data_IF_740415406978
#
_entry.id   IF_740415406978
#
_cell.length_a   1.000
_cell.length_b   1.000
_cell.length_c   1.000
_cell.angle_alpha   90.00
_cell.angle_beta   90.00
_cell.angle_gamma   90.00
#
_symmetry.space_group_name_H-M   'P 1'
#
loop_
_entity.id
_entity.type
_entity.pdbx_description
1 polymer ?
#
# COMPACT_ATOMS: atom_id res chain seq x y z
N UNK A 1 -7.74 -18.68 -4.76
CA UNK A 1 -6.65 -18.38 -5.68
C UNK A 1 -5.93 -19.10 -5.47
N UNK A 2 -5.20 -19.74 -4.18
CA UNK A 2 -3.76 -20.60 -4.34
C UNK A 2 -4.51 -22.23 -4.91
N UNK A 3 -5.17 -22.50 -4.48
CA UNK A 3 -5.57 -23.64 -5.52
C UNK A 3 -5.76 -23.14 -6.80
N UNK A 4 -6.53 -22.03 -7.24
CA UNK A 4 -6.35 -21.97 -8.56
C UNK A 4 -5.50 -21.63 -9.66
N UNK A 5 -4.10 -21.69 -8.61
CA UNK A 5 -3.03 -21.05 -9.45
C UNK A 5 -1.99 -22.42 -9.29
N UNK A 6 -2.53 -23.38 -7.96
CA UNK A 6 -1.33 -24.45 -8.08
C UNK A 6 -0.19 -25.12 -9.27
N UNK A 7 -1.62 -25.60 -10.43
CA UNK A 7 -0.46 -25.63 -11.67
C UNK A 7 -0.66 -24.92 -12.50
N UNK A 8 -0.47 -23.69 -12.24
CA UNK A 8 -0.17 -22.77 -13.56
C UNK A 8 1.09 -21.70 -12.92
N UNK A 9 1.56 -21.14 -13.72
CA UNK A 9 2.47 -19.92 -13.70
C UNK A 9 1.85 -19.19 -13.12
N UNK A 10 2.28 -19.04 -11.98
CA UNK A 10 1.59 -17.55 -11.66
C UNK A 10 2.37 -16.83 -10.92
N UNK A 11 2.51 -15.47 -10.84
CA UNK A 11 3.38 -14.49 -9.92
C UNK A 11 2.83 -14.65 -8.44
N UNK A 12 1.60 -15.54 -8.10
CA UNK A 12 1.60 -15.44 -6.44
C UNK A 12 2.70 -17.05 -5.70
N UNK A 13 3.34 -17.49 -7.16
CA UNK A 13 4.20 -18.69 -6.49
C UNK A 13 5.47 -17.75 -6.10
N UNK A 14 5.87 -16.25 -6.15
CA UNK A 14 6.83 -15.46 -6.55
C UNK A 14 6.91 -14.44 -5.08
N UNK A 15 5.98 -14.77 -4.34
CA UNK A 15 4.94 -13.74 -2.90
C UNK A 15 5.23 -14.48 -2.10
N UNK A 16 5.78 -13.57 -0.42
CA UNK A 16 5.18 -14.40 0.55
C UNK A 16 3.34 -13.90 1.08
N UNK A 17 2.55 -14.32 0.55
CA UNK A 17 1.00 -13.56 1.14
C UNK A 17 1.18 -13.68 2.26
N UNK A 18 0.30 -12.21 2.62
CA UNK A 18 0.25 -11.45 4.30
C UNK A 18 -0.52 -12.86 5.51
N UNK A 19 -1.36 -13.79 4.47
CA UNK A 19 -2.63 -14.27 5.34
C UNK A 19 -0.82 -15.54 6.01
N UNK A 20 -0.24 -15.60 5.21
CA UNK A 20 1.00 -16.70 5.70
C UNK A 20 1.94 -16.66 6.70
N UNK A 21 2.01 -15.16 6.89
CA UNK A 21 3.39 -14.75 7.51
C UNK A 21 3.62 -15.19 8.78
N UNK A 22 4.78 -15.55 9.70
CA UNK A 22 4.63 -16.33 10.81
C UNK A 22 4.62 -18.22 10.74
N UNK A 23 3.90 -18.67 9.95
CA UNK A 23 4.00 -19.93 10.16
C UNK A 23 5.03 -20.44 8.37
N UNK A 24 6.27 -21.30 8.88
CA UNK A 24 6.80 -22.10 8.24
C UNK A 24 7.28 -20.87 6.81
N UNK A 25 7.87 -19.65 7.62
CA UNK A 25 8.09 -18.49 6.56
C UNK A 25 9.89 -18.93 5.62
N UNK A 26 10.74 -20.11 6.82
CA UNK A 26 11.82 -19.91 5.92
C UNK A 26 11.64 -21.17 4.51
N UNK A 27 10.56 -22.35 5.13
CA UNK A 27 10.41 -23.17 3.72
C UNK A 27 9.67 -22.44 2.67
N UNK A 28 8.61 -21.39 3.19
CA UNK A 28 7.99 -21.18 1.77
C UNK A 28 9.10 -19.66 1.14
N UNK A 29 9.84 -19.44 1.78
CA UNK A 29 10.95 -18.32 0.94
C UNK A 29 12.01 -18.92 0.23
N UNK A 30 12.52 -20.18 0.65
CA UNK A 30 12.93 -21.13 -0.19
C UNK A 30 12.53 -21.24 -1.57
N UNK A 31 10.99 -22.44 -1.52
CA UNK A 31 10.27 -22.38 -2.16
C UNK A 31 9.87 -20.68 -3.46
N UNK A 32 9.65 -20.01 -3.23
CA UNK A 32 9.69 -18.81 -3.36
C UNK A 32 10.94 -18.55 -4.51
N UNK A 33 12.06 -18.71 -3.88
CA UNK A 33 13.27 -18.38 -4.33
C UNK A 33 13.67 -19.46 -6.03
N UNK A 34 13.36 -20.61 -5.17
CA UNK A 34 13.09 -22.28 -6.51
C UNK A 34 12.25 -21.33 -7.31
N UNK A 35 11.25 -21.05 -7.36
CA UNK A 35 9.91 -20.74 -8.73
C UNK A 35 10.77 -19.64 -8.75
N UNK A 36 10.92 -18.38 -8.40
CA UNK A 36 11.70 -17.25 -9.17
C UNK A 36 12.97 -17.92 -10.26
N UNK A 37 14.32 -18.75 -9.88
CA UNK A 37 14.87 -19.35 -10.57
C UNK A 37 14.29 -20.07 -12.00
N UNK A 38 13.44 -20.88 -11.49
CA UNK A 38 12.85 -21.67 -12.96
C UNK A 38 12.21 -20.91 -13.45
N UNK A 39 11.62 -19.92 -13.26
CA UNK A 39 11.08 -18.75 -14.09
C UNK A 39 11.52 -18.13 -15.10
N UNK A 40 12.44 -17.78 -14.46
CA UNK A 40 13.70 -17.37 -15.44
C UNK A 40 14.48 -18.49 -16.43
N UNK A 41 15.33 -19.07 -16.03
CA UNK A 41 15.15 -20.42 -17.02
C UNK A 41 14.28 -20.98 -17.52
N UNK A 42 12.87 -20.80 -17.61
CA UNK A 42 11.86 -21.39 -18.87
C UNK A 42 11.58 -20.63 -19.28
N UNK A 43 11.90 -19.24 -19.28
CA UNK A 43 11.51 -17.98 -20.27
C UNK A 43 10.01 -17.52 -20.12
N UNK A 44 9.08 -18.08 -18.45
CA UNK A 44 7.97 -18.12 -18.29
C UNK A 44 7.80 -16.19 -17.63
N UNK A 45 8.86 -15.55 -18.06
CA UNK A 45 8.85 -14.04 -17.59
C UNK A 45 9.28 -13.20 -18.94
N UNK A 46 8.59 -12.51 -19.36
CA UNK A 46 9.46 -11.69 -20.41
C UNK A 46 9.50 -10.86 -20.03
N UNK A 47 11.46 -10.50 -20.63
CA UNK A 47 12.03 -9.03 -20.65
C UNK A 47 11.86 -7.85 -21.45
N UNK A 48 11.89 -7.20 -20.40
CA UNK A 48 11.44 -5.59 -21.51
C UNK A 48 12.84 -4.90 -21.07
N UNK A 49 12.91 -3.86 -22.18
CA UNK A 49 14.02 -2.90 -21.80
C UNK A 49 14.02 -2.20 -21.06
N UNK A 50 14.86 -1.19 -20.59
CA UNK A 50 14.97 0.20 -19.59
C UNK A 50 13.58 1.26 -19.99
N UNK A 51 12.46 1.07 -19.26
CA UNK A 51 11.39 1.77 -19.13
C UNK A 51 10.40 2.05 -18.28
N UNK A 52 9.17 2.22 -18.20
CA UNK A 52 8.21 2.01 -17.53
C UNK A 52 7.15 1.29 -18.50
N UNK A 53 6.20 0.62 -17.55
CA UNK A 53 4.58 0.19 -17.26
C UNK A 53 3.35 0.73 -17.62
N UNK A 54 2.71 1.51 -18.16
CA UNK A 54 1.56 2.22 -17.83
C UNK A 54 0.47 1.42 -17.67
N UNK A 55 -0.53 1.42 -16.72
CA UNK A 55 -1.41 0.78 -16.56
C UNK A 55 -2.66 1.28 -16.45
N UNK A 56 -3.39 0.53 -16.48
CA UNK A 56 -5.09 1.15 -17.05
C UNK A 56 -5.59 -0.34 -15.82
N UNK A 57 -6.66 0.03 -14.53
CA UNK A 57 -7.17 -0.99 -14.25
C UNK A 57 -8.48 -0.90 -14.14
N UNK A 58 -9.74 -1.21 -14.22
CA UNK A 58 -10.81 -0.91 -14.55
C UNK A 58 -11.47 -2.36 -13.21
N UNK A 59 -12.01 -1.04 -12.23
CA UNK A 59 -13.01 -1.94 -11.27
C UNK A 59 -14.59 -1.24 -10.87
N UNK A 60 -14.81 -1.84 -9.89
CA UNK A 60 -16.55 -0.83 -9.89
C UNK A 60 -16.14 0.25 -9.71
N UNK A 61 -15.29 0.72 -9.12
CA UNK A 61 -15.17 2.40 -8.72
C UNK A 61 -14.37 3.06 -9.47
N UNK A 62 -14.21 2.48 -10.70
CA UNK A 62 -13.54 3.58 -12.07
C UNK A 62 -12.64 2.55 -12.84
N UNK A 63 -12.03 3.85 -13.42
CA UNK A 63 -11.11 2.93 -14.25
C UNK A 63 -9.23 3.95 -13.60
N UNK A 64 -8.42 2.83 -12.68
CA UNK A 64 -7.24 3.72 -12.60
C UNK A 64 -6.57 3.60 -13.21
N UNK A 65 -5.35 4.54 -13.13
CA UNK A 65 -4.31 4.46 -13.80
C UNK A 65 -2.99 4.74 -13.36
N UNK A 66 -2.26 3.90 -13.46
CA UNK A 66 -0.74 3.53 -13.14
C UNK A 66 0.57 3.81 -13.59
N UNK A 67 1.21 4.85 -13.52
CA UNK A 67 2.76 4.07 -13.90
C UNK A 67 3.65 3.35 -12.92
N UNK A 68 3.85 2.48 -13.91
CA UNK A 68 4.55 1.01 -12.84
C UNK A 68 6.44 1.78 -13.13
N UNK A 69 7.02 2.38 -12.53
CA UNK A 69 8.54 2.39 -12.22
C UNK A 69 9.24 2.16 -11.17
N UNK A 70 10.76 2.20 -11.10
CA UNK A 70 11.44 2.13 -10.11
C UNK A 70 11.63 3.33 -9.21
N UNK A 71 11.27 2.92 -7.90
CA UNK A 71 11.17 4.38 -6.95
C UNK A 71 13.04 4.31 -6.12
N UNK A 72 13.51 5.11 -6.19
CA UNK A 72 14.82 5.40 -5.28
C UNK A 72 14.72 5.09 -3.92
N UNK A 73 15.27 3.82 -3.23
CA UNK A 73 15.12 4.17 -1.91
C UNK A 73 15.92 4.85 -0.99
N UNK A 74 16.96 5.54 -1.57
CA UNK A 74 17.83 6.25 -0.89
C UNK A 74 17.23 7.86 -0.83
N UNK A 75 15.71 7.99 -1.33
CA UNK A 75 14.94 8.81 -1.01
C UNK A 75 13.79 8.95 -0.66
N UNK A 76 13.77 7.52 0.17
CA UNK A 76 12.38 7.44 0.66
C UNK A 76 12.93 7.33 2.30
N UNK A 77 11.97 7.84 3.04
CA UNK A 77 12.06 7.36 4.86
C UNK A 77 10.72 7.59 5.25
N UNK A 78 10.68 6.61 6.18
CA UNK A 78 9.26 6.52 7.50
C UNK A 78 9.61 6.58 8.84
N UNK A 79 10.79 7.65 8.89
CA UNK A 79 11.09 8.24 10.24
C UNK A 79 9.92 9.19 10.42
N UNK A 80 9.94 8.97 11.49
CA UNK A 80 8.84 10.20 11.96
C UNK A 80 9.84 11.31 12.50
N UNK A 81 9.25 12.77 11.75
CA UNK A 81 9.91 13.92 12.17
C UNK A 81 11.15 13.93 11.12
N UNK A 82 11.19 13.11 9.84
CA UNK A 82 12.10 13.10 8.75
C UNK A 82 11.72 13.41 7.82
N UNK A 83 11.73 14.64 6.84
CA UNK A 83 11.32 15.22 5.61
C UNK A 83 12.07 14.43 4.62
N UNK A 84 11.61 13.61 3.58
CA UNK A 84 12.33 13.04 2.35
C UNK A 84 11.21 13.05 1.42
N UNK A 85 11.98 12.92 -0.03
CA UNK A 85 11.20 12.58 -1.28
C UNK A 85 10.10 12.20 -1.65
N UNK A 86 10.46 10.93 -0.88
CA UNK A 86 9.20 9.69 -0.70
C UNK A 86 9.05 9.39 0.76
N UNK A 87 8.02 9.40 1.00
CA UNK A 87 7.23 9.29 2.42
C UNK A 87 6.49 8.12 2.56
N UNK A 88 6.51 7.70 4.06
CA UNK A 88 5.21 6.18 4.51
C UNK A 88 4.30 7.20 4.46
N UNK A 89 3.15 7.12 4.47
CA UNK A 89 2.01 7.53 5.35
C UNK A 89 1.63 6.71 6.43
N UNK A 90 2.15 5.77 6.81
CA UNK A 90 1.71 5.34 7.98
C UNK A 90 3.26 4.87 8.56
N UNK A 91 2.68 4.70 10.00
CA UNK A 91 3.65 4.63 10.74
C UNK A 91 4.45 2.35 10.63
N UNK A 92 5.52 2.39 10.48
CA UNK A 92 6.11 1.12 10.14
C UNK A 92 6.17 0.37 11.86
N UNK A 93 5.54 -1.04 11.54
CA UNK A 93 5.37 -1.74 12.67
C UNK A 93 7.15 -2.71 12.09
N UNK A 94 7.90 -2.69 12.74
CA UNK A 94 9.41 -3.57 12.67
C UNK A 94 9.28 -4.90 13.00
N UNK A 95 8.52 -5.37 13.71
CA UNK A 95 8.01 -7.02 13.95
C UNK A 95 7.77 -7.45 12.47
N UNK A 96 7.09 -6.45 11.54
CA UNK A 96 6.58 -7.02 10.24
C UNK A 96 7.16 -6.93 8.94
N UNK A 97 8.34 -6.34 9.20
CA UNK A 97 9.74 -6.44 8.31
C UNK A 97 10.34 -7.41 8.37
N UNK A 98 10.58 -8.18 9.57
CA UNK A 98 11.39 -9.05 9.37
C UNK A 98 11.28 -10.56 8.01
N UNK A 99 10.17 -10.80 7.69
CA UNK A 99 9.60 -12.17 6.70
C UNK A 99 9.72 -11.33 5.68
N UNK A 100 9.55 -9.93 5.33
CA UNK A 100 9.57 -9.27 3.86
C UNK A 100 10.88 -9.01 3.56
N UNK A 101 12.17 -8.31 4.57
CA UNK A 101 13.34 -8.41 4.48
C UNK A 101 13.52 -9.91 4.01
N UNK A 102 13.45 -11.17 4.66
CA UNK A 102 13.96 -12.73 4.80
C UNK A 102 13.64 -12.40 2.87
N UNK A 103 12.37 -12.44 2.57
CA UNK A 103 11.66 -12.42 1.51
C UNK A 103 12.93 -12.18 -0.12
N UNK A 104 13.01 -10.82 -0.03
CA UNK A 104 14.22 -10.29 -0.62
C UNK A 104 15.68 -11.07 -0.83
N UNK A 105 16.39 -10.94 0.61
CA UNK A 105 17.23 -11.23 0.79
C UNK A 105 17.67 -12.43 -0.27
N UNK A 106 18.78 -12.60 -0.78
CA UNK A 106 19.24 -13.42 -2.11
C UNK A 106 17.84 -14.07 -3.07
N UNK A 107 17.23 -13.10 -3.28
CA UNK A 107 15.73 -13.13 -4.35
C UNK A 107 16.19 -12.67 -5.74
N UNK A 108 16.12 -13.24 -6.71
CA UNK A 108 16.70 -13.05 -7.87
C UNK A 108 15.90 -11.94 -8.50
N UNK A 109 14.23 -11.63 -7.98
CA UNK A 109 12.99 -10.77 -8.51
C UNK A 109 12.63 -10.24 -7.14
N UNK A 110 12.21 -8.98 -7.15
CA UNK A 110 10.88 -8.21 -6.72
C UNK A 110 9.30 -8.24 -7.40
N UNK A 111 8.78 -8.71 -6.83
CA UNK A 111 6.45 -8.48 -7.41
C UNK A 111 6.22 -7.87 -6.49
N UNK A 112 6.65 -6.41 -5.99
CA UNK A 112 5.78 -5.91 -5.44
C UNK A 112 4.67 -5.25 -5.62
N UNK A 113 3.29 -5.26 -4.73
CA UNK A 113 2.43 -4.87 -4.69
C UNK A 113 2.22 -2.88 -4.68
N UNK A 114 3.16 -2.06 -3.72
CA UNK A 114 3.37 -0.72 -3.40
C UNK A 114 2.34 0.18 -4.40
N UNK A 115 2.23 1.07 -4.00
CA UNK A 115 1.05 1.84 -4.66
C UNK A 115 2.10 3.47 -3.67
N UNK A 116 1.79 4.50 -5.06
CA UNK A 116 2.55 5.41 -3.83
C UNK A 116 1.79 6.57 -4.70
N UNK A 117 1.26 7.66 -3.84
CA UNK A 117 0.67 8.84 -4.63
C UNK A 117 1.36 9.53 -5.17
N UNK A 118 1.61 10.61 -6.05
CA UNK A 118 2.08 11.86 -6.82
C UNK A 118 0.65 13.10 -6.95
N UNK A 119 1.01 14.18 -6.85
CA UNK A 119 0.00 15.52 -6.67
C UNK A 119 0.21 15.90 -8.57
N UNK A 120 -0.73 15.67 -9.48
CA UNK A 120 -0.78 16.92 -10.77
C UNK A 120 -2.24 16.57 -11.28
N UNK A 121 -3.07 17.82 -10.51
CA UNK A 121 -4.67 17.87 -10.81
C UNK A 121 -4.64 18.43 -12.18
N UNK A 122 -3.66 18.49 -12.89
CA UNK A 122 -3.56 19.03 -14.69
C UNK A 122 -3.57 17.14 -14.89
N UNK A 123 -2.96 16.16 -14.26
CA UNK A 123 -2.85 14.70 -14.97
C UNK A 123 -2.03 14.70 -16.08
N UNK A 124 -0.84 15.65 -16.03
CA UNK A 124 -0.23 16.07 -17.41
C UNK A 124 0.71 14.33 -17.85
N UNK A 125 0.71 13.88 -16.40
CA UNK A 125 1.76 12.86 -17.36
C UNK A 125 0.59 11.34 -17.99
N UNK A 126 -0.14 11.22 -17.09
CA UNK A 126 -1.14 10.58 -17.92
C UNK A 126 -1.77 10.70 -19.33
N UNK A 127 -1.96 11.93 -19.55
CA UNK A 127 -2.54 12.97 -20.77
C UNK A 127 -1.65 12.26 -21.73
N UNK A 128 -0.27 12.66 -21.53
CA UNK A 128 1.01 12.75 -22.18
C UNK A 128 0.89 11.46 -22.75
N UNK A 129 0.61 10.19 -21.99
CA UNK A 129 0.81 8.81 -22.53
C UNK A 129 -0.50 8.14 -23.13
N UNK A 130 -1.75 8.35 -22.92
CA UNK A 130 -2.70 8.32 -23.83
C UNK A 130 -2.34 9.22 -25.47
N UNK A 131 -1.46 9.61 -25.70
CA UNK A 131 -1.77 10.34 -27.28
C UNK A 131 -0.64 9.26 -27.64
N UNK A 132 0.48 8.55 -27.00
CA UNK A 132 1.24 8.03 -28.40
C UNK A 132 0.63 6.65 -28.08
N UNK A 133 1.43 5.83 -29.33
CA UNK A 133 0.95 4.88 -29.64
C UNK A 133 2.04 3.42 -28.94
N UNK A 134 1.41 3.29 -27.32
CA UNK A 134 1.99 2.21 -26.95
C UNK A 134 2.04 0.80 -27.07
N UNK A 135 3.31 0.31 -27.33
CA UNK A 135 3.20 -1.43 -27.23
C UNK A 135 2.59 -1.81 -26.10
N UNK A 136 1.32 -2.96 -26.61
CA UNK A 136 0.48 -3.45 -25.70
C UNK A 136 1.27 -4.51 -24.84
N UNK A 137 1.24 -4.72 -23.53
CA UNK A 137 1.95 -5.88 -22.83
C UNK A 137 0.88 -7.18 -22.29
N UNK A 138 0.22 -6.38 -22.35
CA UNK A 138 -1.14 -7.87 -21.36
C UNK A 138 -2.17 -6.99 -21.75
N UNK A 139 -3.56 -7.45 -21.78
CA UNK A 139 -5.03 -6.88 -22.11
C UNK A 139 -5.87 -8.28 -21.13
N UNK A 140 -6.57 -8.19 -20.19
CA UNK A 140 -7.17 -9.34 -19.31
C UNK A 140 -7.84 -9.32 -18.02
N UNK A 141 -8.76 -10.12 -17.85
CA UNK A 141 -9.77 -10.07 -16.47
C UNK A 141 -9.07 -10.42 -15.57
N UNK A 142 -8.69 -9.91 -14.36
CA UNK A 142 -8.35 -10.58 -13.14
C UNK A 142 -9.22 -11.22 -12.71
N UNK A 143 -8.79 -12.15 -11.51
CA UNK A 143 -9.61 -12.99 -11.26
C UNK A 143 -10.43 -12.77 -9.83
N UNK A 144 -11.20 -13.28 -9.90
CA UNK A 144 -12.22 -13.09 -8.34
C UNK A 144 -12.26 -11.90 -8.05
N UNK A 145 -12.88 -11.31 -9.45
CA UNK A 145 -13.48 -9.64 -9.51
C UNK A 145 -12.93 -8.74 -9.25
N UNK A 146 -11.32 -8.92 -9.72
CA UNK A 146 -10.42 -7.92 -9.38
C UNK A 146 -10.52 -6.69 -10.40
N UNK A 147 -11.22 -7.09 -11.29
CA UNK A 147 -11.82 -5.86 -11.97
C UNK A 147 -11.01 -6.67 -13.76
N UNK A 148 -10.51 -5.83 -14.62
CA UNK A 148 -9.91 -5.58 -15.91
C UNK A 148 -8.66 -4.98 -15.92
N UNK A 149 -7.50 -5.31 -16.68
CA UNK A 149 -6.26 -4.46 -16.51
C UNK A 149 -5.83 -4.77 -18.18
N UNK A 150 -4.86 -3.76 -18.52
CA UNK A 150 -4.44 -3.94 -19.37
C UNK A 150 -3.03 -2.86 -19.34
N UNK A 151 -1.74 -3.54 -20.07
CA UNK A 151 -0.59 -2.52 -19.42
C UNK A 151 0.07 -2.76 -20.53
N UNK A 152 1.02 -1.35 -20.71
CA UNK A 152 1.44 -1.09 -21.86
C UNK A 152 2.83 -0.33 -21.83
N UNK A 153 3.59 -0.81 -22.66
CA UNK A 153 5.36 -0.63 -22.54
C UNK A 153 5.62 0.98 -22.52
N UNK A 154 6.55 1.68 -21.92
CA UNK A 154 6.75 3.15 -22.00
C UNK A 154 8.30 3.19 -22.21
N UNK A 155 8.88 3.46 -23.35
CA UNK A 155 10.11 3.37 -23.63
C UNK A 155 11.17 4.28 -23.15
N UNK A 156 12.32 4.08 -22.73
CA UNK A 156 13.29 4.84 -21.84
C UNK A 156 12.99 6.11 -22.33
N UNK A 157 13.11 7.24 -23.27
CA UNK A 157 12.99 8.33 -23.56
C UNK A 157 11.97 8.86 -23.54
N UNK A 158 10.71 8.63 -23.55
CA UNK A 158 9.49 9.08 -23.52
C UNK A 158 8.95 8.23 -21.56
N UNK A 159 9.50 8.01 -20.76
CA UNK A 159 10.08 7.40 -19.38
C UNK A 159 10.57 8.66 -18.84
N UNK A 160 11.99 8.92 -19.52
CA UNK A 160 12.41 10.40 -18.89
C UNK A 160 11.89 11.65 -18.79
N UNK A 161 10.51 11.65 -20.00
CA UNK A 161 9.87 12.72 -20.03
C UNK A 161 8.52 12.84 -19.01
N UNK A 162 7.91 11.47 -18.98
CA UNK A 162 7.23 11.17 -17.73
C UNK A 162 7.54 11.20 -16.65
N UNK A 163 8.88 11.07 -16.26
CA UNK A 163 9.59 11.30 -14.92
C UNK A 163 9.34 12.54 -14.29
N UNK A 164 10.08 13.51 -15.69
CA UNK A 164 9.83 14.95 -15.21
C UNK A 164 8.57 15.42 -15.11
N UNK A 165 7.34 15.30 -15.29
CA UNK A 165 6.15 15.67 -15.46
C UNK A 165 6.21 14.63 -13.62
N UNK A 166 6.15 13.72 -13.03
CA UNK A 166 5.98 13.38 -12.08
C UNK A 166 6.36 13.88 -10.73
N UNK A 167 7.43 14.95 -11.01
CA UNK A 167 7.99 15.80 -10.29
C UNK A 167 7.30 16.86 -9.51
N UNK A 168 6.49 16.84 -8.51
CA UNK A 168 5.49 17.96 -8.00
C UNK A 168 6.70 18.75 -7.19
N UNK A 169 6.22 19.95 -7.11
CA UNK A 169 6.62 21.22 -6.43
C UNK A 169 6.34 20.91 -5.12
N UNK A 170 7.61 21.10 -3.77
CA UNK A 170 7.21 20.41 -2.40
C UNK A 170 7.80 19.34 -1.68
N UNK A 171 7.67 18.61 -0.94
CA UNK A 171 8.13 17.32 0.00
C UNK A 171 7.10 17.25 0.89
N UNK A 172 6.39 15.58 0.52
CA UNK A 172 6.86 15.10 0.05
C UNK A 172 6.82 15.01 -2.03
N UNK A 173 7.06 14.55 -2.19
CA UNK A 173 6.79 14.30 -3.68
C UNK A 173 5.90 13.34 -3.84
N UNK A 174 6.56 12.10 -3.64
CA UNK A 174 5.47 10.92 -3.49
C UNK A 174 5.62 10.47 -2.15
N UNK A 175 4.00 9.95 -2.14
CA UNK A 175 4.02 9.31 -0.52
C UNK A 175 3.21 8.11 -0.93
N UNK A 176 3.87 6.56 0.01
CA UNK A 176 3.24 5.53 0.02
C UNK A 176 1.55 5.28 0.22
N UNK A 177 0.77 5.04 -0.24
CA UNK A 177 -0.60 5.17 -0.30
C UNK A 177 -1.35 3.69 0.33
N UNK A 178 -0.72 2.34 -0.08
CA UNK A 178 -0.21 1.17 0.08
C UNK A 178 0.69 0.43 -0.09
N UNK A 179 1.14 -0.53 0.77
CA UNK A 179 2.87 -1.10 0.63
C UNK A 179 3.32 -0.53 2.05
N UNK A 180 3.27 0.46 2.57
CA UNK A 180 4.49 0.92 3.66
C UNK A 180 4.64 0.13 4.38
N UNK A 181 4.62 -1.19 4.97
CA UNK A 181 5.60 -2.11 5.41
C UNK A 181 6.34 -2.90 4.10
N UNK A 182 6.22 -3.21 2.99
CA UNK A 182 6.98 -3.26 1.71
C UNK A 182 7.84 -2.49 1.17
N UNK A 183 7.66 -1.07 1.14
CA UNK A 183 8.90 0.02 1.36
C UNK A 183 9.72 -0.02 2.23
N UNK A 184 9.62 -0.65 3.22
CA UNK A 184 10.24 -0.10 4.69
C UNK A 184 11.08 -1.44 4.81
N UNK A 185 10.55 -3.00 4.30
CA UNK A 185 11.05 -3.75 4.52
C UNK A 185 12.40 -3.87 2.81
N UNK A 186 11.76 -3.32 2.00
CA UNK A 186 12.96 -3.01 0.73
C UNK A 186 13.90 -1.87 1.36
N UNK A 187 13.86 -1.11 1.81
CA UNK A 187 14.74 -0.13 2.48
C UNK A 187 15.65 -0.26 3.07
N UNK A 188 15.25 -1.16 4.33
CA UNK A 188 15.97 -2.14 5.36
C UNK A 188 17.14 -2.99 4.57
N UNK A 189 16.60 -3.52 3.45
CA UNK A 189 17.39 -4.81 2.96
C UNK A 189 18.60 -3.78 2.01
N UNK A 190 18.35 -2.96 1.49
CA UNK A 190 18.79 -1.81 0.75
C UNK A 190 20.00 -1.79 1.94
N UNK A 191 19.98 -0.87 3.10
CA UNK A 191 20.60 -0.16 3.47
C UNK A 191 22.08 -1.77 4.57
N UNK A 192 21.28 -3.24 4.49
CA UNK A 192 22.06 -4.18 4.71
C UNK A 192 23.01 -4.06 3.51
N UNK A 193 22.21 -4.17 2.40
CA UNK A 193 23.52 -4.63 1.16
C UNK A 193 24.26 -3.66 1.02
N UNK A 194 24.16 -2.09 0.83
CA UNK A 194 24.79 -0.70 0.80
C UNK A 194 25.91 -1.18 1.98
N UNK A 195 26.08 -1.63 3.14
CA UNK A 195 26.57 -1.42 4.02
C UNK A 195 28.34 -2.87 3.27
N UNK A 196 28.11 -3.47 2.93
CA UNK A 196 28.77 -4.76 2.05
C UNK A 196 29.43 -3.86 0.26
N UNK A 197 28.87 -2.83 -0.01
CA UNK A 197 28.81 -2.33 -1.24
C UNK A 197 30.33 -0.98 -1.46
N UNK A 198 30.89 -0.80 -2.10
CA UNK A 198 32.02 -0.11 -2.62
C UNK A 198 31.05 1.10 -2.96
N UNK A 199 32.07 2.40 -2.82
CA UNK A 199 31.13 3.44 -3.15
C UNK A 199 30.93 3.70 -4.96
N UNK A 200 31.00 2.89 -5.45
CA UNK A 200 31.08 2.64 -7.05
C UNK A 200 30.16 2.27 -7.40
N UNK A 201 29.71 1.07 -6.22
CA UNK A 201 28.42 0.00 -6.69
C UNK A 201 27.69 0.76 -6.41
N UNK A 202 27.41 1.83 -5.41
CA UNK A 202 26.14 2.41 -4.85
C UNK A 202 24.79 2.65 -5.81
N UNK A 203 25.33 3.42 -6.53
CA UNK A 203 24.77 4.35 -7.47
C UNK A 203 23.84 3.29 -8.57
N UNK A 204 23.80 2.29 -8.92
CA UNK A 204 23.55 1.32 -9.86
C UNK A 204 23.09 0.21 -9.55
N UNK A 205 22.70 -0.21 -8.02
CA UNK A 205 23.01 -1.62 -7.46
C UNK A 205 21.10 -1.60 -7.64
N UNK A 206 20.38 -3.12 -8.11
CA UNK A 206 19.66 -3.45 -8.69
C UNK A 206 18.67 -3.02 -6.97
N UNK A 207 19.02 -3.61 -5.73
CA UNK A 207 18.61 -3.58 -4.54
C UNK A 207 18.44 -2.18 -3.81
N UNK A 208 19.11 -1.24 -4.50
CA UNK A 208 18.69 0.44 -4.12
C UNK A 208 17.36 0.80 -4.63
N UNK A 209 16.71 0.12 -5.56
CA UNK A 209 15.27 0.64 -6.40
C UNK A 209 14.22 -0.69 -6.11
N UNK A 210 13.61 -0.25 -5.96
CA UNK A 210 12.18 -0.93 -5.53
C UNK A 210 10.78 -1.01 -6.93
N UNK A 211 10.35 -1.63 -6.96
CA UNK A 211 9.24 -1.21 -8.42
C UNK A 211 7.99 -0.89 -7.68
N UNK A 212 7.21 0.11 -8.14
CA UNK A 212 6.17 0.38 -7.28
C UNK A 212 4.96 0.87 -8.50
N UNK A 213 3.60 0.77 -8.27
CA UNK A 213 2.77 1.58 -9.10
C UNK A 213 2.94 3.20 -8.70
N UNK A 214 3.02 4.39 -9.44
CA UNK A 214 3.01 6.13 -9.06
C UNK A 214 1.33 6.12 -9.89
N UNK A 215 0.76 6.33 -8.78
CA UNK A 215 -0.73 7.03 -9.15
C UNK A 215 -1.04 8.40 -8.85
N UNK A 216 -2.18 9.14 -9.57
CA UNK A 216 -1.82 10.68 -9.31
C UNK A 216 -3.67 10.75 -8.55
N UNK A 217 -3.12 11.08 -7.40
CA UNK A 217 -4.16 11.24 -6.13
C UNK A 217 -5.27 11.90 -6.61
N UNK A 218 -5.58 13.17 -7.60
CA UNK A 218 -6.00 13.28 -8.03
C UNK A 218 -7.03 12.37 -9.49
N UNK A 219 -6.91 11.16 -9.58
CA UNK A 219 -7.48 10.33 -9.87
C UNK A 219 -8.58 10.14 -10.05
N UNK A 220 -9.89 9.89 -10.62
CA UNK A 220 -10.98 10.24 -10.49
C UNK A 220 -11.32 8.55 -9.48
N UNK A 221 -10.92 7.96 -9.67
CA UNK A 221 -10.91 6.19 -9.33
C UNK A 221 -10.60 6.23 -7.62
N UNK A 222 -9.65 7.17 -7.67
CA UNK A 222 -9.24 6.86 -6.25
C UNK A 222 -10.09 8.01 -5.09
N UNK A 223 -10.30 6.30 -4.07
CA UNK A 223 -11.38 6.78 -3.01
C UNK A 223 -10.89 6.54 -2.07
N UNK A 224 -11.01 7.34 -1.06
CA UNK A 224 -10.46 7.42 0.55
C UNK A 224 -11.42 6.94 1.32
N UNK A 225 -11.76 5.25 1.76
CA UNK A 225 -12.23 4.76 2.67
C UNK A 225 -12.41 4.98 3.76
N UNK A 226 -13.08 5.68 4.87
CA UNK A 226 -13.09 5.49 6.39
C UNK A 226 -12.61 4.05 6.85
N UNK A 227 -11.62 3.76 7.58
CA UNK A 227 -11.72 2.32 8.79
C UNK A 227 -11.97 2.57 9.80
N UNK A 228 -13.27 2.03 10.45
CA UNK A 228 -14.04 2.08 11.52
C UNK A 228 -13.56 1.60 12.92
N UNK A 229 -13.40 1.84 14.04
CA UNK A 229 -13.26 0.98 15.36
C UNK A 229 -14.65 0.31 15.74
N UNK A 230 -13.99 -1.27 16.31
CA UNK A 230 -15.11 -2.25 16.54
C UNK A 230 -14.15 -2.72 18.07
N UNK A 231 -15.01 -1.94 19.18
CA UNK A 231 -14.30 -2.74 19.97
C UNK A 231 -15.11 -3.99 20.33
N UNK A 232 -15.18 -5.33 21.00
CA UNK A 232 -14.91 -6.29 21.53
C UNK A 232 -15.02 -6.93 22.92
N UNK A 233 -15.78 -7.73 23.31
CA UNK A 233 -15.14 -8.35 24.78
C UNK A 233 -15.35 -7.22 25.56
N UNK A 234 -16.31 -6.01 25.72
CA UNK A 234 -16.19 -4.63 26.31
C UNK A 234 -18.11 -4.94 26.25
N UNK A 235 -17.99 -3.83 27.60
CA UNK A 235 -19.78 -3.32 28.15
C UNK A 235 -19.91 -2.38 27.17
N UNK A 236 -20.72 -2.73 25.88
CA UNK A 236 -21.09 -1.73 25.37
C UNK A 236 -21.82 -0.18 25.83
N UNK A 237 -22.38 -0.43 27.08
CA UNK A 237 -23.29 0.66 27.41
C UNK A 237 -21.95 1.82 28.00
N UNK A 238 -20.92 0.68 28.65
CA UNK A 238 -20.31 1.51 29.61
C UNK A 238 -19.37 2.63 28.30
N UNK A 239 -18.91 1.72 27.67
CA UNK A 239 -18.05 2.42 26.16
C UNK A 239 -18.72 3.63 25.67
N UNK A 240 -19.79 3.18 25.17
CA UNK A 240 -20.56 4.48 24.43
C UNK A 240 -20.75 5.66 25.74
N UNK A 241 -21.15 5.51 27.06
CA UNK A 241 -21.37 6.50 27.97
C UNK A 241 -20.00 7.35 28.38
N UNK A 242 -18.95 6.20 28.23
CA UNK A 242 -17.36 6.97 28.47
C UNK A 242 -17.21 7.52 27.19
N UNK A 243 -17.28 6.98 26.00
CA UNK A 243 -17.11 7.93 24.95
C UNK A 243 -17.70 9.22 24.84
N UNK A 244 -18.97 9.09 25.15
CA UNK A 244 -19.59 10.51 24.96
C UNK A 244 -20.10 11.54 25.46
N UNK A 245 -18.84 11.06 26.88
CA UNK A 245 -18.57 12.33 27.92
C UNK A 245 -16.80 12.58 27.37
N UNK A 246 -16.36 12.23 26.60
CA UNK A 246 -15.40 13.10 26.14
C UNK A 246 -15.30 13.56 24.45
N UNK A 247 -16.23 13.04 23.70
CA UNK A 247 -16.51 13.38 22.47
C UNK A 247 -17.60 13.45 22.21
N UNK A 248 -18.58 14.81 21.67
CA UNK A 248 -20.03 14.74 21.07
C UNK A 248 -20.05 13.92 20.32
N UNK A 249 -21.11 13.14 20.40
CA UNK A 249 -21.21 12.02 19.18
C UNK A 249 -23.15 12.29 18.83
N UNK A 250 -23.57 11.48 17.44
CA UNK A 250 -24.70 10.76 17.32
C UNK A 250 -24.59 9.41 18.03
N UNK A 251 -25.59 8.67 18.45
CA UNK A 251 -25.27 7.41 18.71
C UNK A 251 -26.66 6.84 17.85
N UNK A 252 -26.63 5.54 17.19
CA UNK A 252 -26.83 4.51 16.69
C UNK A 252 -27.19 3.44 17.18
N UNK A 253 -27.69 2.73 17.95
CA UNK A 253 -27.56 1.92 18.74
C UNK A 253 -26.17 1.22 20.05
N UNK A 254 -25.57 0.56 19.48
CA UNK A 254 -23.93 0.55 19.99
C UNK A 254 -22.88 1.69 19.15
N UNK A 255 -23.11 2.14 17.76
CA UNK A 255 -22.60 2.25 17.16
C UNK A 255 -22.23 4.46 17.46
N UNK A 256 -21.34 4.63 17.64
CA UNK A 256 -21.22 6.15 18.01
C UNK A 256 -20.87 6.77 16.87
N UNK A 257 -21.29 8.12 16.38
CA UNK A 257 -20.64 8.99 15.18
C UNK A 257 -20.06 10.26 15.72
N UNK A 258 -18.93 10.10 16.14
CA UNK A 258 -18.46 11.40 16.76
C UNK A 258 -18.35 12.61 15.73
N UNK A 259 -18.64 13.70 16.11
CA UNK A 259 -18.25 14.98 15.85
C UNK A 259 -16.80 15.09 15.69
N UNK A 260 -15.66 15.04 15.09
CA UNK A 260 -14.24 14.94 14.87
C UNK A 260 -14.21 15.33 13.55
N UNK A 261 -12.83 16.24 13.39
CA UNK A 261 -12.57 16.32 11.82
C UNK A 261 -12.42 14.55 11.14
N UNK A 262 -12.45 15.06 9.97
CA UNK A 262 -12.08 14.12 9.39
C UNK A 262 -10.45 13.69 9.07
N UNK A 263 -9.86 12.55 9.07
CA UNK A 263 -8.50 12.22 8.80
C UNK A 263 -7.75 12.10 10.18
N UNK A 264 -6.51 12.26 10.02
CA UNK A 264 -5.55 11.87 11.26
C UNK A 264 -5.99 12.73 12.28
N UNK A 265 -6.36 13.52 12.59
CA UNK A 265 -6.67 14.44 14.09
C UNK A 265 -7.97 13.48 14.25
N UNK A 266 -8.78 13.07 14.19
CA UNK A 266 -10.15 12.52 14.62
C UNK A 266 -10.10 11.14 14.36
N UNK A 267 -8.98 10.41 13.59
CA UNK A 267 -8.72 9.01 13.96
C UNK A 267 -7.93 8.98 14.87
N UNK A 268 -6.65 9.38 15.27
CA UNK A 268 -5.98 9.47 16.50
C UNK A 268 -7.03 9.66 17.69
N UNK A 269 -8.09 11.08 17.92
CA UNK A 269 -8.66 11.10 19.02
C UNK A 269 -9.49 10.02 19.28
N UNK A 270 -10.06 9.17 18.20
CA UNK A 270 -10.63 8.19 18.45
C UNK A 270 -9.77 7.29 19.33
N UNK A 271 -8.79 6.63 18.43
CA UNK A 271 -7.96 5.75 18.67
C UNK A 271 -7.28 5.58 20.55
N UNK A 272 -7.07 7.23 20.73
CA UNK A 272 -6.37 7.31 22.38
C UNK A 272 -7.49 7.08 23.07
N UNK A 273 -8.97 7.57 22.95
CA UNK A 273 -9.97 6.96 23.90
C UNK A 273 -10.38 5.45 23.65
N UNK A 274 -10.80 4.57 22.60
CA UNK A 274 -10.79 3.50 22.50
C UNK A 274 -9.45 2.67 22.89
N UNK A 275 -8.19 2.83 23.14
CA UNK A 275 -6.82 2.49 23.98
C UNK A 275 -7.41 2.49 25.18
N UNK A 276 -7.72 3.89 25.48
CA UNK A 276 -7.80 4.34 27.26
C UNK A 276 -9.13 3.15 27.63
N UNK A 277 -9.88 3.43 27.03
CA UNK A 277 -11.18 2.29 27.79
C UNK A 277 -10.89 0.87 27.67
N UNK A 278 -10.22 0.29 26.84
CA UNK A 278 -9.88 -0.98 26.46
C UNK A 278 -8.99 -1.25 27.46
N UNK A 279 -7.83 -0.81 27.80
CA UNK A 279 -6.83 -0.48 28.87
C UNK A 279 -7.25 -0.62 30.49
N UNK A 280 -8.22 0.12 30.54
CA UNK A 280 -8.96 0.20 32.33
C UNK A 280 -10.00 -0.86 32.05
N UNK A 281 -10.63 -1.14 30.83
CA UNK A 281 -12.24 -2.27 31.10
C UNK A 281 -11.80 -3.70 30.48
N UNK A 282 -10.87 -3.96 29.62
CA UNK A 282 -10.65 -5.17 29.39
C UNK A 282 -11.12 -4.85 27.49
N UNK A 283 -11.23 -6.03 26.84
CA UNK A 283 -11.49 -6.21 25.64
C UNK A 283 -10.07 -5.69 24.32
N UNK A 284 -10.63 -5.58 23.50
CA UNK A 284 -9.83 -5.64 22.02
C UNK A 284 -10.39 -4.53 21.11
N UNK A 285 -9.92 -4.07 20.39
CA UNK A 285 -9.83 -3.37 19.26
C UNK A 285 -9.74 -3.92 18.05
N UNK A 286 -10.54 -4.16 16.76
CA UNK A 286 -10.63 -4.37 15.58
C UNK A 286 -10.89 -3.32 14.59
N UNK A 287 -10.23 -3.42 13.36
CA UNK A 287 -10.75 -2.07 12.23
C UNK A 287 -12.09 -2.88 11.26
N UNK A 288 -13.03 -2.21 11.17
CA UNK A 288 -14.02 -2.56 10.24
C UNK A 288 -13.95 -1.80 9.11
N UNK A 289 -13.74 -2.33 7.74
CA UNK A 289 -14.44 -1.37 6.31
C UNK A 289 -15.72 -1.23 6.20
N UNK A 290 -16.21 -0.28 6.02
CA UNK A 290 -18.01 -0.40 5.86
C UNK A 290 -19.25 0.08 6.68
N UNK A 291 -19.42 1.04 7.06
CA UNK A 291 -20.44 1.34 8.09
C UNK A 291 -21.36 0.41 8.77
N UNK A 292 -22.08 0.04 6.93
CA UNK A 292 -22.95 -1.21 7.46
C UNK A 292 -22.40 -2.65 8.06
N UNK A 293 -21.04 -3.06 7.63
CA UNK A 293 -20.65 -3.95 7.84
C UNK A 293 -20.20 -3.88 9.96
N UNK A 294 -20.05 -2.11 10.21
CA UNK A 294 -19.63 -2.38 11.73
C UNK A 294 -21.12 -2.01 11.97
N UNK A 295 -22.10 -1.55 11.44
CA UNK A 295 -23.02 -1.34 12.66
C UNK A 295 -23.93 -3.26 12.64
N UNK A 296 -23.45 -3.86 11.57
CA UNK A 296 -23.66 -5.52 12.02
C UNK A 296 -23.41 -6.03 12.88
N UNK A 297 -21.43 -5.59 13.50
CA UNK A 297 -21.09 -6.18 13.91
C UNK A 297 -20.91 -5.89 15.75
N UNK A 298 -21.02 -4.21 15.28
CA UNK A 298 -21.64 -3.66 16.57
C UNK A 298 -22.73 -3.87 17.46
N UNK A 299 -23.67 -4.65 16.67
CA UNK A 299 -24.75 -5.00 17.40
C UNK A 299 -25.17 -6.30 17.74
N UNK A 300 -24.19 -7.21 17.80
CA UNK A 300 -23.44 -8.45 18.39
C UNK A 300 -23.13 -8.37 19.78
N UNK A 301 -23.37 -9.18 20.71
CA UNK A 301 -23.08 -8.97 22.14
C UNK A 301 -21.92 -8.46 22.29
N UNK A 302 -21.86 -7.88 23.48
CA UNK A 302 -20.15 -7.42 24.31
C UNK A 302 -19.62 -6.36 23.05
N UNK A 303 -20.07 -5.74 22.06
CA UNK A 303 -19.52 -4.90 20.71
C UNK A 303 -20.08 -3.33 20.86
N UNK A 304 -19.17 -2.56 20.52
CA UNK A 304 -19.66 -1.18 20.36
C UNK A 304 -19.10 -1.14 19.01
N UNK A 305 -19.55 0.17 18.50
CA UNK A 305 -18.47 0.90 17.39
C UNK A 305 -18.17 2.10 17.23
N UNK A 306 -17.28 2.77 16.59
CA UNK A 306 -17.02 4.18 16.18
C UNK A 306 -17.01 4.35 14.54
N UNK A 307 -17.99 4.90 14.34
CA UNK A 307 -18.04 5.36 12.74
C UNK A 307 -17.20 6.56 12.22
N UNK A 308 -15.69 6.76 11.78
CA UNK A 308 -15.44 7.89 11.27
C UNK A 308 -15.48 8.28 10.07
N UNK A 309 -15.32 9.68 9.73
CA UNK A 309 -15.03 10.20 8.60
C UNK A 309 -14.47 9.69 7.29
N UNK A 310 -14.80 9.88 6.56
CA UNK A 310 -13.54 10.26 5.38
C UNK A 310 -12.53 10.90 5.30
N UNK A 311 -11.50 10.61 4.80
CA UNK A 311 -10.51 11.72 4.92
C UNK A 311 -10.87 12.35 3.34
N UNK A 312 -9.95 13.72 3.70
CA UNK A 312 -10.13 14.37 2.17
C UNK A 312 -9.06 14.20 1.38
N UNK A 313 -9.20 14.28 -0.09
CA UNK A 313 -7.70 13.75 -0.71
C UNK A 313 -6.54 14.71 -0.25
N UNK A 314 -7.32 16.49 -0.46
CA UNK A 314 -6.39 17.56 -0.80
C UNK A 314 -5.57 17.96 0.89
N UNK A 315 -6.38 17.28 1.47
CA UNK A 315 -5.84 16.68 3.26
C UNK A 315 -4.36 15.79 3.41
N UNK A 316 -4.28 14.80 2.47
CA UNK A 316 -3.17 13.76 2.91
C UNK A 316 -1.60 14.19 2.68
N UNK A 317 -1.24 14.82 1.75
CA UNK A 317 -0.04 15.36 1.45
C UNK A 317 0.14 16.61 2.29
N UNK A 318 -0.26 17.70 3.11
CA UNK A 318 -0.15 17.88 4.17
C UNK A 318 0.01 17.79 5.14
N UNK A 319 -0.97 16.49 5.56
CA UNK A 319 -0.63 15.49 6.96
C UNK A 319 0.70 15.39 7.01
N UNK A 320 1.07 14.81 5.92
CA UNK A 320 2.50 14.35 6.10
C UNK A 320 3.66 15.30 5.82
N UNK A 321 2.95 16.99 5.66
CA UNK A 321 4.32 17.65 5.62
C UNK A 321 5.23 17.78 7.39
N UNK A 322 6.15 17.81 7.03
CA UNK A 322 7.17 17.43 7.94
C UNK A 322 7.98 16.39 8.69
N UNK A 323 7.54 15.16 7.57
CA UNK A 323 7.38 13.58 8.31
C UNK A 323 6.52 13.23 9.16
N UNK A 324 5.61 13.85 9.40
CA UNK A 324 4.63 13.15 10.17
C UNK A 324 3.89 12.05 9.34
N UNK A 325 3.71 11.52 9.87
CA UNK A 325 3.40 9.78 9.57
C UNK A 325 1.47 9.85 10.45
N UNK A 326 0.56 9.60 9.11
CA UNK A 326 -0.77 9.22 9.85
C UNK A 326 -1.09 8.06 10.74
N UNK A 327 -2.12 8.23 11.66
CA UNK A 327 -2.33 6.97 12.68
C UNK A 327 -2.65 5.91 11.47
N UNK A 328 -2.36 4.75 12.32
CA UNK A 328 -2.52 3.52 11.93
C UNK A 328 -4.08 3.05 11.17
N UNK A 329 -4.04 2.43 9.47
CA UNK A 329 -5.87 2.44 9.27
C UNK A 329 -6.59 3.70 9.34
N UNK A 330 -5.96 5.02 9.15
CA UNK A 330 -6.82 6.40 8.68
C UNK A 330 -7.96 5.99 7.59
N UNK A 331 -7.21 5.19 6.43
CA UNK A 331 -7.83 5.03 5.56
C UNK A 331 -7.74 3.96 4.69
N UNK A 332 -8.59 3.56 3.62
CA UNK A 332 -8.16 2.81 2.76
C UNK A 332 -8.48 2.50 1.06
N UNK A 333 -7.30 2.47 0.33
CA UNK A 333 -7.99 2.15 -1.19
C UNK A 333 -8.62 1.07 -1.17
N UNK A 334 -10.45 1.84 -1.76
CA UNK A 334 -10.77 0.61 -2.53
C UNK A 334 -11.42 -0.81 -1.67
N UNK A 335 -11.52 -1.40 -1.84
CA UNK A 335 -11.72 -2.46 -1.06
C UNK A 335 -10.62 -3.93 -1.06
N UNK A 336 -10.54 -4.65 -0.69
CA UNK A 336 -9.48 -5.89 -0.70
C UNK A 336 -8.76 -6.38 -1.98
N UNK A 337 -10.13 -6.69 -2.87
CA UNK A 337 -10.17 -6.95 -4.20
C UNK A 337 -9.72 -6.16 -4.98
N UNK A 338 -9.68 -4.69 -4.97
CA UNK A 338 -9.31 -3.37 -5.75
C UNK A 338 -7.64 -3.49 -5.46
N UNK A 339 -7.05 -3.93 -4.66
CA UNK A 339 -5.67 -3.88 -4.63
C UNK A 339 -4.53 -4.24 -5.98
N UNK A 340 -3.59 -3.84 -5.78
CA UNK A 340 -2.72 -3.97 -6.60
C UNK A 340 -2.70 -5.48 -6.95
N UNK A 341 -1.83 -5.87 -8.12
CA UNK A 341 -2.10 -7.23 -8.67
C UNK A 341 -0.10 -7.04 -8.77
N UNK A 342 0.61 -8.19 -8.38
CA UNK A 342 1.86 -8.90 -9.25
C UNK A 342 2.07 -8.81 -10.39
N UNK A 343 2.02 -7.93 -11.13
CA UNK A 343 2.15 -8.55 -12.65
C UNK A 343 3.56 -8.42 -13.10
N UNK A 344 4.50 -7.24 -12.92
CA UNK A 344 5.28 -6.46 -12.99
C UNK A 344 6.57 -7.26 -11.91
N UNK A 345 7.44 -7.68 -12.75
CA UNK A 345 9.02 -8.28 -11.83
C UNK A 345 9.65 -7.30 -12.12
N UNK A 346 10.75 -7.11 -11.24
CA UNK A 346 12.14 -6.19 -11.13
C UNK A 346 13.34 -7.36 -10.94
N UNK A 347 14.29 -7.72 -11.78
CA UNK A 347 15.82 -8.04 -10.78
C UNK A 347 16.20 -7.38 -9.90
N UNK A 348 16.26 -7.63 -8.80
CA UNK A 348 16.90 -7.14 -7.45
C UNK A 348 18.79 -7.69 -7.32
N UNK A 349 19.43 -8.65 -7.88
CA UNK A 349 20.23 -8.91 -7.87
C UNK A 349 21.38 -9.07 -9.25
N UNK A 350 22.54 -8.94 -9.02
CA UNK A 350 23.16 -9.09 -10.48
C UNK A 350 23.37 -10.40 -10.52
N UNK A 351 22.76 -11.63 -9.77
CA UNK A 351 23.44 -13.16 -10.18
C UNK A 351 22.20 -13.45 -11.32
#
# INVERSE_FOLDING_TARGET
VERSVADAPSTLNFILPEAFLGEEDEERIAAIRENMYAALENDALSKLTRGFVFTERTTRTGTRRGIVAAIDLEAYSSEAGVSAPIRSSEEVVPERLAPRIAERKNAPLEFPHAILFYRDKKDRAVKMLLREELEKLYDFDLMEGGGHVTGWFVPEDLAAETAQLLHAKGEPVFAVADGNHSVAAAKAHWESVRATLKKEELANHPARFMLAELVNLYDASVVFYPIHRLLKEVDAEAFCDFFMKNVRCRREGTVLIPSLPAGAEGVKKTDELCERFVRENGGTIDYVHGAKELARRAAEEDCAGVQLAAMDKEDFFPALKGGVNLPKKTFSLGEAKEKRYYLEGREISYD
#
